data_IF_377689227797
#
_entry.id   IF_377689227797
#
_cell.length_a   1.000
_cell.length_b   1.000
_cell.length_c   1.000
_cell.angle_alpha   90.00
_cell.angle_beta   90.00
_cell.angle_gamma   90.00
#
_symmetry.space_group_name_H-M   'P 1'
#
loop_
_entity.id
_entity.type
_entity.pdbx_description
1 polymer ?
#
# COMPACT_ATOMS: atom_id res chain seq x y z
N UNK A 1 -11.05 17.18 -15.94
CA UNK A 1 -10.93 16.85 -14.29
C UNK A 1 -10.24 15.64 -14.22
N UNK A 2 -10.87 14.11 -14.55
CA UNK A 2 -10.56 12.69 -14.54
C UNK A 2 -9.04 12.58 -14.40
N UNK A 3 -8.13 13.32 -15.07
CA UNK A 3 -6.77 12.93 -14.55
C UNK A 3 -6.15 13.70 -12.95
N UNK A 4 -7.12 14.56 -12.89
CA UNK A 4 -6.42 15.17 -11.52
C UNK A 4 -7.09 14.18 -10.65
N UNK A 5 -8.05 13.51 -11.02
CA UNK A 5 -8.90 12.42 -9.86
C UNK A 5 -7.62 11.42 -10.02
N UNK A 6 -7.12 11.16 -11.23
CA UNK A 6 -6.07 9.98 -10.90
C UNK A 6 -5.49 10.07 -10.39
N UNK A 7 -4.52 11.16 -10.63
CA UNK A 7 -3.43 12.07 -9.95
C UNK A 7 -3.66 11.76 -8.59
N UNK A 8 -5.02 12.28 -7.99
CA UNK A 8 -5.13 12.47 -6.69
C UNK A 8 -5.32 10.63 -6.31
N UNK A 9 -5.73 10.10 -6.48
CA UNK A 9 -5.60 8.35 -6.68
C UNK A 9 -4.43 7.75 -6.58
N UNK A 10 -3.88 8.11 -7.78
CA UNK A 10 -2.33 7.39 -7.56
C UNK A 10 -1.46 8.64 -6.23
N UNK A 11 -2.04 9.67 -5.58
CA UNK A 11 -1.42 10.14 -4.69
C UNK A 11 -1.53 9.44 -3.33
N UNK A 12 -2.96 9.08 -3.16
CA UNK A 12 -3.33 8.08 -2.24
C UNK A 12 -2.67 7.41 -2.00
N UNK A 13 -2.15 6.25 -3.09
CA UNK A 13 -1.79 5.30 -3.01
C UNK A 13 0.10 4.95 -2.58
N UNK A 14 0.79 6.35 -3.00
CA UNK A 14 1.87 6.70 -2.79
C UNK A 14 1.69 7.00 -1.26
N UNK A 15 1.00 7.57 -0.56
CA UNK A 15 1.18 8.03 0.55
C UNK A 15 0.62 6.81 1.56
N UNK A 16 0.10 5.75 1.35
CA UNK A 16 -0.47 4.09 2.14
C UNK A 16 1.14 3.77 1.94
N UNK A 17 1.33 3.55 0.80
CA UNK A 17 2.96 2.90 0.69
C UNK A 17 4.20 3.16 1.38
N UNK A 18 4.31 4.42 1.49
CA UNK A 18 5.09 4.99 2.55
C UNK A 18 5.09 4.74 3.95
N UNK A 19 3.41 4.81 4.44
CA UNK A 19 3.21 4.48 5.45
C UNK A 19 3.37 3.44 5.99
N UNK A 20 3.16 2.48 4.97
CA UNK A 20 3.21 0.84 5.25
C UNK A 20 5.03 0.09 5.36
N UNK A 21 5.85 1.05 4.47
CA UNK A 21 7.11 0.75 4.57
C UNK A 21 7.99 1.47 6.03
N UNK A 22 7.17 2.94 6.36
CA UNK A 22 7.54 3.33 7.73
C UNK A 22 7.63 2.28 9.06
N UNK A 23 5.87 1.63 8.65
CA UNK A 23 5.66 0.34 9.72
C UNK A 23 6.09 -0.62 9.51
N UNK A 24 6.82 -0.94 8.63
CA UNK A 24 7.69 -2.51 8.66
C UNK A 24 9.07 -2.13 8.67
N UNK A 25 9.48 -1.05 8.44
CA UNK A 25 10.82 -0.46 9.23
C UNK A 25 10.98 -0.45 10.73
N UNK A 26 10.14 0.09 11.24
CA UNK A 26 9.82 0.36 12.54
C UNK A 26 9.69 -1.23 13.42
N UNK A 27 8.78 -2.07 13.04
CA UNK A 27 8.70 -3.29 13.35
C UNK A 27 9.97 -3.89 13.28
N UNK A 28 10.79 -4.30 12.22
CA UNK A 28 11.75 -4.60 12.21
C UNK A 28 12.92 -4.32 13.18
N UNK A 29 12.99 -2.89 13.10
CA UNK A 29 14.05 -2.77 14.14
C UNK A 29 13.48 -2.90 15.92
N UNK A 30 11.97 -3.23 15.93
CA UNK A 30 12.25 -3.99 17.37
C UNK A 30 12.15 -5.41 17.90
N UNK A 31 11.94 -6.22 16.64
CA UNK A 31 12.09 -7.67 16.46
C UNK A 31 13.47 -8.47 16.39
N UNK A 32 14.20 -7.25 15.46
CA UNK A 32 15.57 -7.93 14.88
C UNK A 32 14.97 -9.49 14.02
N UNK A 33 14.04 -9.29 13.28
CA UNK A 33 13.82 -10.49 12.26
C UNK A 33 14.26 -9.89 10.93
N UNK A 34 14.48 -10.48 9.95
CA UNK A 34 14.82 -10.25 8.62
C UNK A 34 13.88 -9.65 7.74
N UNK A 35 13.99 -8.43 6.98
CA UNK A 35 13.29 -7.61 6.73
C UNK A 35 12.90 -8.06 5.51
N UNK A 36 12.66 -9.56 4.84
CA UNK A 36 12.63 -9.94 3.88
C UNK A 36 11.04 -11.00 4.45
N UNK A 37 11.50 -11.44 5.85
CA UNK A 37 10.45 -12.22 6.99
C UNK A 37 8.97 -11.03 7.29
N UNK A 38 9.75 -9.81 7.65
CA UNK A 38 9.00 -8.52 8.05
C UNK A 38 7.97 -8.40 6.69
N UNK A 39 8.48 -8.22 5.81
CA UNK A 39 7.75 -8.17 4.37
C UNK A 39 6.78 -9.05 4.16
N UNK A 40 6.87 -10.20 3.78
CA UNK A 40 5.81 -11.44 4.01
C UNK A 40 4.90 -11.44 4.80
N UNK A 41 5.23 -11.42 5.93
CA UNK A 41 4.23 -11.46 7.01
C UNK A 41 3.15 -10.33 7.05
N UNK A 42 3.92 -9.07 6.55
CA UNK A 42 3.24 -8.33 6.55
C UNK A 42 2.07 -8.54 5.12
N UNK A 43 2.30 -8.62 4.34
CA UNK A 43 1.81 -9.06 2.92
C UNK A 43 0.44 -9.71 3.98
N UNK A 44 1.51 -11.31 4.35
CA UNK A 44 0.53 -12.18 4.95
C UNK A 44 -0.83 -12.05 5.62
N UNK A 45 -0.31 -11.03 6.48
CA UNK A 45 -1.44 -10.45 7.74
C UNK A 45 -2.34 -9.79 7.08
N UNK A 46 -1.64 -8.79 5.95
CA UNK A 46 -2.31 -7.68 4.71
C UNK A 46 -4.01 -8.55 4.24
N UNK A 47 -3.30 -10.22 3.95
CA UNK A 47 -4.25 -10.36 3.03
C UNK A 47 -4.97 -11.70 3.97
N UNK A 48 -4.54 -12.34 5.29
CA UNK A 48 -5.66 -13.07 5.95
C UNK A 48 -6.40 -12.36 6.92
N UNK A 49 -6.29 -11.06 7.41
CA UNK A 49 -6.69 -10.43 8.37
C UNK A 49 -7.84 -9.33 7.95
N UNK A 50 -7.90 -8.48 8.86
CA UNK A 50 -9.60 -7.38 8.27
C UNK A 50 -8.82 -6.31 7.63
N UNK A 51 -7.53 -6.20 7.31
CA UNK A 51 -6.72 -5.32 6.27
C UNK A 51 -6.67 -5.64 4.35
N UNK A 52 -7.68 -6.82 4.48
CA UNK A 52 -7.67 -7.77 2.77
C UNK A 52 -7.97 -6.77 2.40
N UNK A 53 -9.59 -6.13 2.98
CA UNK A 53 -10.35 -4.84 2.11
C UNK A 53 -9.73 -3.58 1.93
N UNK A 54 -8.84 -3.10 2.95
CA UNK A 54 -7.94 -1.87 2.73
C UNK A 54 -6.60 -2.33 1.62
N UNK A 55 -6.22 -3.48 1.54
CA UNK A 55 -5.48 -3.61 0.62
C UNK A 55 -6.13 -3.36 -1.13
N UNK A 56 -7.01 -4.00 -0.85
CA UNK A 56 -7.83 -3.98 -2.19
C UNK A 56 -8.39 -2.47 -2.55
N UNK A 57 -8.47 -1.64 -1.85
CA UNK A 57 -9.28 -0.29 -1.91
C UNK A 57 -7.13 0.60 -2.29
N UNK A 58 -6.88 0.40 -1.13
CA UNK A 58 -5.32 0.82 -1.79
C UNK A 58 -4.63 0.32 -3.47
N UNK A 59 -5.12 -0.94 -3.43
CA UNK A 59 -4.48 -1.39 -4.43
C UNK A 59 -5.14 -0.98 -6.20
N UNK A 60 -6.49 -0.61 -5.69
CA UNK A 60 -7.92 -0.48 -6.74
C UNK A 60 -7.19 1.26 -6.93
N UNK A 61 -7.10 2.12 -6.37
CA UNK A 61 -6.67 3.24 -6.39
C UNK A 61 -5.44 3.37 -7.24
N UNK A 62 -4.77 2.94 -6.91
CA UNK A 62 -3.57 2.60 -8.06
C UNK A 62 -4.08 3.05 -9.48
N UNK A 63 -4.90 1.21 -9.57
CA UNK A 63 -5.47 0.70 -11.16
C UNK A 63 -6.11 1.78 -11.88
N UNK A 64 -7.36 1.97 -11.13
CA UNK A 64 -8.23 3.30 -11.27
C UNK A 64 -7.38 4.59 -11.65
N UNK A 65 -6.29 5.20 -10.55
CA UNK A 65 -5.49 6.16 -10.93
C UNK A 65 -4.72 6.12 -12.22
N UNK A 66 -4.07 4.74 -12.30
CA UNK A 66 -3.37 4.96 -13.69
C UNK A 66 -4.57 5.22 -14.83
N UNK A 67 -5.80 4.20 -15.22
CA UNK A 67 -6.93 4.41 -15.98
C UNK A 67 -7.15 6.07 -16.30
N UNK A 68 -7.20 6.43 -15.01
CA UNK A 68 -7.78 7.64 -15.53
C UNK A 68 -7.04 8.96 -15.93
N UNK A 69 -5.26 8.68 -15.44
CA UNK A 69 -4.21 9.66 -16.13
C UNK A 69 -3.76 9.36 -17.40
N UNK A 70 -3.81 8.17 -17.67
CA UNK A 70 -3.04 7.58 -19.14
C UNK A 70 -4.13 7.19 -19.98
N UNK A 71 -5.13 6.46 -20.09
CA UNK A 71 -6.25 6.24 -21.04
C UNK A 71 -7.61 7.27 -20.61
#
# INVERSE_FOLDING_TARGET
MEQLIGLALILFFVVNLVAGVIIVYKENKTENRSFFKAFIFLSIDFISDTYGFYVAIVMGSLLFGILLVFY
#
